data_IF_944209151123
#
_entry.id   IF_944209151123
#
_cell.length_a   1.000
_cell.length_b   1.000
_cell.length_c   1.000
_cell.angle_alpha   90.00
_cell.angle_beta   90.00
_cell.angle_gamma   90.00
#
_symmetry.space_group_name_H-M   'P 1'
#
loop_
_entity.id
_entity.type
_entity.pdbx_description
1 polymer ?
#
# COMPACT_ATOMS: atom_id res chain seq x y z
N UNK A 1 6.97 3.23 -25.64
CA UNK A 1 6.36 4.06 -24.52
C UNK A 1 6.36 2.93 -23.54
N UNK A 2 7.65 2.70 -23.01
CA UNK A 2 7.48 2.28 -21.68
C UNK A 2 7.61 3.06 -20.19
N UNK A 3 6.81 3.38 -19.56
CA UNK A 3 7.30 5.08 -18.78
C UNK A 3 8.04 4.14 -17.71
N UNK A 4 8.63 3.98 -17.27
CA UNK A 4 9.85 3.81 -16.42
C UNK A 4 9.05 4.19 -15.07
N UNK A 5 9.11 5.53 -14.77
CA UNK A 5 8.21 6.36 -13.94
C UNK A 5 7.07 5.34 -13.43
N UNK A 6 6.06 5.14 -13.75
CA UNK A 6 4.99 4.15 -13.64
C UNK A 6 5.29 2.74 -13.29
N UNK A 7 6.41 2.19 -14.14
CA UNK A 7 6.75 1.35 -13.56
C UNK A 7 7.52 0.79 -11.96
N UNK A 8 7.98 1.80 -11.94
CA UNK A 8 8.61 2.05 -10.49
C UNK A 8 7.42 2.14 -9.33
N UNK A 9 6.36 3.17 -9.56
CA UNK A 9 5.59 3.40 -8.68
C UNK A 9 4.49 1.92 -8.77
N UNK A 10 4.46 1.41 -9.45
CA UNK A 10 3.58 -0.41 -9.22
C UNK A 10 4.46 -0.90 -8.41
N UNK A 11 6.26 -0.94 -8.68
CA UNK A 11 6.55 -2.18 -7.57
C UNK A 11 6.56 -1.40 -6.55
N UNK A 12 6.79 -0.17 -6.25
CA UNK A 12 6.37 0.62 -4.63
C UNK A 12 5.58 0.14 -4.05
N UNK A 13 4.41 0.48 -5.23
CA UNK A 13 3.26 0.02 -4.41
C UNK A 13 2.88 -2.16 -3.99
N UNK A 14 3.82 -2.34 -4.64
CA UNK A 14 3.93 -3.68 -4.39
C UNK A 14 4.46 -3.88 -3.17
N UNK A 15 5.37 -3.20 -2.96
CA UNK A 15 6.37 -3.81 -1.90
C UNK A 15 5.42 -3.23 -0.62
N UNK A 16 4.92 -2.03 -0.58
CA UNK A 16 4.17 -2.12 0.70
C UNK A 16 3.12 -2.65 0.94
N UNK A 17 2.45 -3.32 -0.17
CA UNK A 17 1.32 -4.05 -0.03
C UNK A 17 1.62 -6.09 0.11
N UNK A 18 2.88 -6.25 -0.15
CA UNK A 18 3.20 -7.34 0.41
C UNK A 18 4.25 -6.96 1.78
N UNK A 19 4.39 -6.17 2.55
CA UNK A 19 4.64 -6.15 3.82
C UNK A 19 3.07 -6.19 4.84
N UNK A 20 2.14 -5.30 4.46
CA UNK A 20 0.82 -5.90 5.03
C UNK A 20 0.38 -7.04 4.97
N UNK A 21 0.78 -7.75 3.70
CA UNK A 21 0.01 -9.16 3.43
C UNK A 21 0.31 -10.37 4.14
N UNK A 22 2.25 -9.92 4.24
CA UNK A 22 2.92 -11.12 5.24
C UNK A 22 2.81 -10.19 6.92
N UNK A 23 2.78 -9.44 7.36
CA UNK A 23 2.42 -9.14 8.92
C UNK A 23 1.15 -9.20 9.04
N UNK A 24 0.66 -10.02 10.05
CA UNK A 24 -0.64 -9.45 10.53
C UNK A 24 -0.81 -8.65 11.92
N UNK A 25 0.42 -7.96 12.48
CA UNK A 25 0.72 -7.33 13.23
C UNK A 25 0.56 -5.57 12.65
N UNK A 26 1.07 -5.74 11.00
CA UNK A 26 0.90 -4.01 10.42
C UNK A 26 -0.69 -4.44 10.27
N UNK A 27 -1.25 -5.49 9.75
CA UNK A 27 -2.91 -5.22 9.60
C UNK A 27 -3.64 -4.86 10.62
N UNK A 28 -3.31 -5.46 12.06
CA UNK A 28 -3.94 -4.91 13.66
C UNK A 28 -3.50 -3.21 13.38
N UNK A 29 -2.05 -2.76 13.50
CA UNK A 29 -2.47 -1.67 13.17
C UNK A 29 -2.94 -0.73 12.05
N UNK A 30 -3.24 -1.45 11.18
CA UNK A 30 -3.78 -0.53 9.79
C UNK A 30 -5.03 -0.40 10.18
N UNK A 31 -5.65 -1.26 10.79
CA UNK A 31 -7.60 -1.01 11.41
C UNK A 31 -6.84 -0.13 12.48
N UNK A 32 -6.33 -0.23 13.49
CA UNK A 32 -6.51 0.80 14.59
C UNK A 32 -6.24 2.13 13.94
N UNK A 33 -5.32 2.38 12.59
CA UNK A 33 -5.30 4.13 12.45
C UNK A 33 -6.69 4.04 11.56
N UNK A 34 -6.94 3.37 10.95
CA UNK A 34 -8.08 3.35 10.05
C UNK A 34 -9.39 4.28 11.15
N UNK A 35 -9.75 3.75 12.00
CA UNK A 35 -10.81 3.95 12.95
C UNK A 35 -10.59 5.82 13.18
N UNK A 36 -9.47 6.50 13.94
CA UNK A 36 -9.81 7.81 14.17
C UNK A 36 -9.77 8.64 12.68
N UNK A 37 -9.03 8.14 11.72
CA UNK A 37 -9.37 8.37 10.38
C UNK A 37 -10.22 8.64 9.87
N UNK A 38 -11.16 8.00 10.55
CA UNK A 38 -12.76 8.35 9.38
C UNK A 38 -12.56 7.09 8.43
N UNK A 39 -11.69 6.22 8.53
CA UNK A 39 -11.23 5.54 6.78
C UNK A 39 -12.22 4.47 6.90
N UNK A 40 -12.58 3.68 6.01
CA UNK A 40 -13.25 2.35 5.79
C UNK A 40 -12.07 1.30 6.24
N UNK A 41 -12.62 0.48 6.95
CA UNK A 41 -12.12 -0.96 7.24
C UNK A 41 -11.09 -1.59 6.21
N UNK A 42 -10.65 -1.51 5.13
CA UNK A 42 -10.79 -1.98 3.96
C UNK A 42 -9.01 -2.50 4.09
N UNK A 43 -9.22 -3.68 4.01
CA UNK A 43 -7.96 -4.74 3.85
C UNK A 43 -7.35 -3.93 2.61
N UNK A 44 -6.17 -4.06 2.68
CA UNK A 44 -4.92 -3.86 1.18
C UNK A 44 -5.37 -5.03 -0.06
N UNK A 45 -5.50 -4.27 -1.38
CA UNK A 45 -5.74 -5.67 -1.99
C UNK A 45 -4.57 -5.58 -2.85
N UNK A 46 -4.24 -6.96 -3.33
CA UNK A 46 -2.68 -7.62 -4.50
C UNK A 46 -3.33 -7.46 -6.00
N UNK A 47 -2.53 -7.22 -6.85
CA UNK A 47 -2.88 -7.50 -8.19
C UNK A 47 -2.85 -8.92 -7.78
N UNK A 48 -3.74 -9.05 -8.92
CA UNK A 48 -4.34 -10.27 -10.04
C UNK A 48 -3.76 -10.20 -11.31
N UNK A 49 -2.98 -10.78 -11.82
CA UNK A 49 -2.54 -10.72 -12.65
C UNK A 49 -3.43 -11.25 -14.16
N UNK A 50 -4.28 -12.18 -13.98
CA UNK A 50 -5.78 -12.40 -15.06
C UNK A 50 -6.86 -11.67 -14.57
N UNK A 51 -6.58 -10.42 -14.11
CA UNK A 51 -7.52 -9.72 -13.97
C UNK A 51 -7.03 -8.10 -14.41
N UNK A 52 -7.79 -7.88 -15.74
CA UNK A 52 -7.89 -6.39 -16.08
C UNK A 52 -7.85 -5.70 -15.34
N UNK A 53 -8.26 -5.17 -14.40
CA UNK A 53 -8.60 -4.03 -13.90
C UNK A 53 -8.14 -3.91 -12.10
N UNK A 54 -6.84 -5.08 -11.88
CA UNK A 54 -6.62 -5.25 -10.29
C UNK A 54 -5.60 -4.33 -10.08
N UNK A 55 -4.81 -4.08 -11.19
CA UNK A 55 -4.00 -2.71 -11.02
C UNK A 55 -4.73 -1.52 -10.63
N UNK A 56 -5.73 -1.06 -11.06
CA UNK A 56 -6.38 -0.10 -10.58
C UNK A 56 -7.13 -0.30 -9.63
N UNK A 57 -7.71 -0.78 -8.85
CA UNK A 57 -8.61 -1.12 -7.81
C UNK A 57 -7.68 -1.48 -6.58
N UNK A 58 -6.10 -1.70 -7.05
CA UNK A 58 -4.90 -1.75 -6.03
C UNK A 58 -4.42 -0.25 -5.80
N UNK A 59 -4.70 0.52 -6.94
CA UNK A 59 -4.27 1.40 -6.45
C UNK A 59 -5.03 2.66 -6.23
N UNK A 60 -6.36 2.46 -6.22
CA UNK A 60 -7.46 3.29 -5.53
C UNK A 60 -8.05 2.77 -3.83
N UNK A 61 -7.71 1.60 -3.68
CA UNK A 61 -7.04 0.94 -2.23
C UNK A 61 -6.34 1.66 -1.39
N UNK A 62 -4.88 1.89 -2.58
CA UNK A 62 -3.97 1.99 -1.55
C UNK A 62 -3.98 3.72 -1.46
N UNK A 63 -4.36 4.85 -2.10
CA UNK A 63 -5.30 6.25 -2.50
C UNK A 63 -5.87 6.07 -1.43
N UNK A 64 -6.99 5.20 -1.33
CA UNK A 64 -7.85 5.72 -0.16
C UNK A 64 -7.58 5.50 1.70
N UNK A 65 -6.78 4.45 1.47
CA UNK A 65 -5.61 4.05 2.61
C UNK A 65 -4.47 4.85 3.32
N UNK A 66 -4.44 5.88 2.13
CA UNK A 66 -2.57 6.59 2.38
C UNK A 66 -2.27 7.10 3.49
N UNK A 67 -3.85 7.70 4.45
CA UNK A 67 -3.64 8.24 5.47
C UNK A 67 -3.19 7.38 6.74
N UNK A 68 -3.83 6.24 6.94
CA UNK A 68 -3.48 4.92 7.76
C UNK A 68 -2.20 4.73 7.33
N UNK A 69 -1.74 4.36 6.17
CA UNK A 69 -0.30 3.50 5.77
C UNK A 69 0.71 4.86 6.65
N UNK A 70 0.60 6.16 6.27
CA UNK A 70 1.81 7.33 6.36
C UNK A 70 1.33 7.16 8.11
N UNK A 71 0.63 7.40 8.90
CA UNK A 71 0.64 6.92 10.34
C UNK A 71 1.18 5.66 11.03
N UNK A 72 0.58 4.59 10.26
CA UNK A 72 1.48 3.27 10.46
C UNK A 72 2.79 3.62 10.28
N UNK A 73 3.47 4.11 9.42
CA UNK A 73 5.37 4.69 8.82
C UNK A 73 5.74 5.36 9.70
N UNK A 74 5.03 6.13 10.30
CA UNK A 74 5.26 7.55 11.01
C UNK A 74 5.50 6.84 12.89
N UNK A 75 4.85 5.42 13.28
CA UNK A 75 4.85 5.01 14.61
C UNK A 75 5.76 3.79 14.39
N UNK A 76 5.76 2.86 13.41
CA UNK A 76 6.68 1.30 13.56
C UNK A 76 7.71 1.42 12.52
N UNK A 77 8.16 3.04 11.98
CA UNK A 77 9.57 2.92 10.93
C UNK A 77 9.00 2.24 9.93
N UNK A 78 9.56 2.98 8.64
CA UNK A 78 9.24 2.91 7.57
C UNK A 78 9.61 1.52 6.76
N UNK A 79 8.30 1.36 5.98
CA UNK A 79 9.00 0.48 5.15
C UNK A 79 9.87 0.49 4.06
N UNK A 80 10.93 -0.25 3.72
CA UNK A 80 11.64 0.29 2.92
C UNK A 80 11.77 -0.14 1.58
N UNK A 81 10.81 0.98 1.36
CA UNK A 81 10.29 1.30 -0.10
C UNK A 81 11.57 2.36 -0.10
N UNK A 82 12.85 1.57 -0.75
CA UNK A 82 14.01 1.92 -1.15
C UNK A 82 13.60 3.07 -1.96
N UNK A 83 13.73 4.93 -1.88
CA UNK A 83 13.58 5.38 -2.51
C UNK A 83 14.82 4.85 -3.45
N UNK A 84 14.62 4.98 -4.88
CA UNK A 84 16.06 5.08 -5.92
C UNK A 84 16.04 5.93 -5.98
N UNK A 85 16.79 6.84 -5.09
CA UNK A 85 18.07 8.22 -5.05
C UNK A 85 19.12 7.42 -6.42
N UNK A 86 18.62 7.70 -7.41
CA UNK A 86 20.09 7.62 -8.45
C UNK A 86 20.45 6.23 -8.93
#
# INVERSE_FOLDING_TARGET
FKDEEITILIKNCRKILSHFKKSEQANRYLNQFQEPSGLPKHALIQDVETRWNSTYLKMERLFEQKVAINLYMAERGGIDVSTVEE
#
